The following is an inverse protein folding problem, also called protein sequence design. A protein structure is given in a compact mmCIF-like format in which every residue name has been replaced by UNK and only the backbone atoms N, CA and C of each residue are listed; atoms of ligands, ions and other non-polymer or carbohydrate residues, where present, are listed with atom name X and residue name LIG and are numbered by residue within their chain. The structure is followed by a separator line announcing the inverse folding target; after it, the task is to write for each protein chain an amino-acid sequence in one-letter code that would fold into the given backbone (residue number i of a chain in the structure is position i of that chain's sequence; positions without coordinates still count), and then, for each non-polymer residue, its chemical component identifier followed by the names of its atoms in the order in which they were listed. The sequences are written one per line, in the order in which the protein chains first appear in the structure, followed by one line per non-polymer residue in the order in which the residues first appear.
data_IF_192948987080
#
_entry.id   IF_192948987080
#
_cell.length_a   1.000
_cell.length_b   1.000
_cell.length_c   1.000
_cell.angle_alpha   90.00
_cell.angle_beta   90.00
_cell.angle_gamma   90.00
#
_symmetry.space_group_name_H-M   'P 1'
#
loop_
_entity.id
_entity.type
_entity.pdbx_description
1 polymer ?
#
# COMPACT_ATOMS: atom_id res chain seq x y z
N UNK A 1 -0.01 0.98 -19.63
CA UNK A 1 0.65 0.39 -18.52
C UNK A 1 0.25 0.27 -17.23
N UNK A 2 -0.06 -0.83 -16.56
CA UNK A 2 -0.60 -0.95 -15.50
C UNK A 2 0.32 -0.74 -14.33
N UNK A 3 -0.09 0.29 -13.30
CA UNK A 3 0.84 0.99 -12.56
C UNK A 3 0.74 0.35 -10.56
N UNK A 4 1.61 -0.44 -10.46
CA UNK A 4 1.78 -0.72 -9.30
C UNK A 4 1.55 0.35 -7.88
N UNK A 5 1.18 0.46 -7.19
CA UNK A 5 0.85 1.57 -5.98
C UNK A 5 2.16 0.70 -5.07
N UNK A 6 2.32 2.05 -4.28
CA UNK A 6 3.69 1.88 -3.38
C UNK A 6 2.98 0.51 -1.90
N UNK A 7 1.49 0.90 -2.10
CA UNK A 7 0.60 -0.59 -1.55
C UNK A 7 0.80 -2.07 -1.65
N UNK A 8 1.64 -2.45 -3.07
CA UNK A 8 1.43 -3.35 -4.09
C UNK A 8 -0.34 -3.53 -4.58
N UNK A 9 -0.77 -2.57 -4.48
CA UNK A 9 -2.21 -3.09 -5.37
C UNK A 9 -2.29 -1.95 -6.23
N UNK A 10 -2.72 -2.82 -7.51
CA UNK A 10 -2.69 -1.94 -9.00
C UNK A 10 -3.46 -0.95 -8.44
N UNK A 11 -3.50 0.84 -9.26
CA UNK A 11 -3.77 1.72 -8.84
C UNK A 11 -5.40 1.57 -9.24
N UNK A 12 -5.38 0.61 -10.17
CA UNK A 12 -7.16 0.77 -10.91
C UNK A 12 -8.02 -0.76 -10.20
N UNK A 13 -7.41 -1.04 -8.74
CA UNK A 13 -8.27 -1.74 -8.23
C UNK A 13 -8.26 -1.12 -6.75
N UNK A 14 -7.53 0.03 -6.52
CA UNK A 14 -7.85 0.60 -5.53
C UNK A 14 -8.98 1.24 -5.17
N UNK A 15 -9.95 1.12 -4.34
CA UNK A 15 -11.09 1.84 -4.02
C UNK A 15 -10.80 3.33 -3.96
N UNK A 16 -10.46 3.98 -3.16
CA UNK A 16 -10.25 4.98 -3.16
C UNK A 16 -9.61 6.17 -4.58
N UNK A 17 -8.85 5.37 -5.35
CA UNK A 17 -8.59 5.71 -6.81
C UNK A 17 -9.83 5.72 -7.45
N UNK A 18 -10.69 4.41 -7.57
CA UNK A 18 -11.36 4.51 -8.34
C UNK A 18 -12.78 5.16 -8.00
N UNK A 19 -13.12 5.58 -6.64
CA UNK A 19 -14.08 6.74 -6.25
C UNK A 19 -13.26 8.02 -6.77
N UNK A 20 -12.27 8.05 -7.52
CA UNK A 20 -11.77 10.02 -7.55
C UNK A 20 -11.69 10.42 -6.01
N UNK A 21 -11.48 9.87 -4.91
CA UNK A 21 -10.80 10.33 -3.87
C UNK A 21 -9.14 10.17 -4.02
N UNK A 22 -8.49 9.69 -5.15
CA UNK A 22 -6.85 9.99 -4.96
C UNK A 22 -6.77 9.82 -6.02
N UNK A 23 -5.38 10.69 -6.88
CA UNK A 23 -5.10 11.68 -8.09
C UNK A 23 -3.95 9.81 -8.02
N UNK A 24 -3.83 9.23 -7.30
CA UNK A 24 -2.86 7.84 -7.94
C UNK A 24 -1.69 7.62 -7.03
N UNK A 25 -0.71 6.98 -7.00
CA UNK A 25 0.21 6.66 -6.05
C UNK A 25 2.02 7.39 -6.16
N UNK A 26 1.61 8.46 -6.48
CA UNK A 26 2.52 9.49 -6.81
C UNK A 26 2.22 10.62 -5.31
N UNK A 27 2.71 11.58 -4.58
CA UNK A 27 2.83 11.67 -3.52
C UNK A 27 1.21 12.47 -3.77
N UNK A 28 0.21 12.01 -2.69
CA UNK A 28 -1.10 12.28 -2.38
C UNK A 28 -1.50 12.74 -1.05
N UNK A 29 -2.41 13.57 -0.93
CA UNK A 29 -2.90 13.83 0.63
C UNK A 29 -3.65 13.03 1.41
N UNK A 30 -3.93 11.92 0.53
CA UNK A 30 -5.11 10.85 1.25
C UNK A 30 -4.44 9.36 1.94
N UNK A 31 -3.22 8.89 0.97
CA UNK A 31 -2.85 7.69 1.28
C UNK A 31 -1.51 8.18 1.91
N UNK A 32 -1.25 7.99 3.08
CA UNK A 32 0.38 7.93 4.23
C UNK A 32 1.33 7.03 3.56
N UNK A 33 0.74 6.09 2.67
CA UNK A 33 1.79 4.83 2.74
C UNK A 33 3.33 5.95 1.40
N UNK A 34 2.36 6.39 0.62
CA UNK A 34 3.92 6.97 -0.37
C UNK A 34 4.65 8.01 0.03
N UNK A 35 4.31 8.69 1.11
CA UNK A 35 4.82 9.33 2.33
C UNK A 35 6.04 8.52 3.13
N UNK A 36 5.52 7.76 4.03
CA UNK A 36 5.90 6.62 4.56
C UNK A 36 6.85 6.03 4.05
N UNK A 37 6.71 5.37 2.93
CA UNK A 37 7.73 4.58 2.32
C UNK A 37 9.02 5.35 1.90
N UNK A 38 8.19 6.70 1.11
CA UNK A 38 9.64 7.33 0.62
C UNK A 38 10.91 7.81 2.05
N UNK A 39 9.98 8.21 2.90
CA UNK A 39 11.01 8.52 4.14
C UNK A 39 11.61 7.47 4.94
N UNK A 40 11.18 6.57 4.45
CA UNK A 40 12.22 5.16 4.73
C UNK A 40 12.52 4.90 3.68
N UNK A 41 12.98 5.31 2.57
CA UNK A 41 13.54 4.47 1.97
C UNK A 41 13.61 3.23 0.63
N UNK A 42 12.07 2.93 1.02
CA UNK A 42 11.09 1.35 0.45
C UNK A 42 10.50 2.56 -1.07
N UNK A 43 10.61 1.28 -2.04
CA UNK A 43 9.85 1.42 -3.30
C UNK A 43 8.39 1.00 -2.96
N UNK A 44 8.06 -0.32 -2.40
CA UNK A 44 6.90 -1.27 -1.85
C UNK A 44 6.82 -1.02 -0.45
N UNK A 45 5.52 -0.89 0.20
CA UNK A 45 5.27 -1.31 1.80
C UNK A 45 5.71 -2.76 1.98
N UNK A 46 5.69 -3.64 0.93
CA UNK A 46 6.09 -5.44 0.91
C UNK A 46 8.08 -5.09 1.47
N UNK A 47 8.42 -4.36 1.07
CA UNK A 47 9.94 -4.02 1.26
C UNK A 47 10.38 -3.86 2.68
N UNK A 48 9.30 -3.67 3.68
CA UNK A 48 9.07 -2.86 5.01
C UNK A 48 9.33 -3.90 6.03
N UNK A 49 10.17 -4.25 6.72
CA UNK A 49 10.17 -5.18 7.72
C UNK A 49 9.15 -5.16 9.02
N UNK A 50 8.45 -4.33 8.70
CA UNK A 50 7.30 -4.42 9.82
C UNK A 50 5.79 -4.34 8.85
N UNK A 51 5.68 -4.57 7.57
CA UNK A 51 4.88 -5.34 7.18
C UNK A 51 4.15 -6.44 7.45
N UNK A 52 3.17 -6.15 7.13
CA UNK A 52 2.13 -4.92 7.34
C UNK A 52 2.05 -4.21 8.77
N UNK A 53 1.78 -3.36 8.12
CA UNK A 53 2.20 -2.22 10.13
C UNK A 53 0.94 -1.18 10.09
N UNK A 54 0.73 -0.54 10.98
CA UNK A 54 -0.69 0.04 11.63
C UNK A 54 -1.04 0.93 10.38
N UNK A 55 -0.15 1.96 9.57
CA UNK A 55 -0.72 2.42 8.54
C UNK A 55 -1.70 1.53 7.45
N UNK A 56 -0.60 0.52 7.52
CA UNK A 56 -2.07 -0.33 6.09
C UNK A 56 -3.07 -1.01 6.77
N UNK A 57 -3.45 -0.98 8.29
CA UNK A 57 -4.22 -1.49 8.40
C UNK A 57 -5.49 -0.52 8.83
N UNK A 58 -5.28 0.77 8.26
CA UNK A 58 -6.10 1.81 8.20
C UNK A 58 -6.55 2.42 6.56
N UNK A 59 -6.05 1.21 5.68
CA UNK A 59 -6.71 1.60 4.15
C UNK A 59 -7.15 0.22 4.15
N UNK A 60 -6.39 -0.87 4.62
CA UNK A 60 -6.78 -2.22 4.04
C UNK A 60 -7.40 -3.15 5.59
N UNK A 61 -8.71 -4.57 4.71
CA UNK A 61 -9.06 -5.02 5.96
C UNK A 61 -8.19 -5.81 6.71
N UNK A 62 -8.11 -6.02 7.71
CA UNK A 62 -7.02 -7.07 8.70
C UNK A 62 -7.08 -8.45 8.03
N UNK A 63 -8.00 -8.84 8.12
CA UNK A 63 -8.02 -10.32 7.66
C UNK A 63 -7.43 -10.35 6.38
N UNK A 64 -7.71 -9.75 5.26
CA UNK A 64 -6.64 -9.61 4.18
C UNK A 64 -4.88 -9.36 4.50
N UNK A 65 -4.90 -8.04 5.10
CA UNK A 65 -3.66 -8.27 5.03
C UNK A 65 -2.74 -9.49 6.37
N UNK A 66 -3.36 -9.74 7.26
CA UNK A 66 -3.04 -10.75 8.28
C UNK A 66 -2.99 -12.41 7.49
N UNK A 67 -3.42 -12.31 6.33
CA UNK A 67 -3.66 -13.17 5.11
C UNK A 67 -1.95 -13.34 4.34
N UNK A 68 -1.46 -12.09 3.77
CA UNK A 68 -0.46 -11.71 3.66
C UNK A 68 0.96 -11.72 4.75
N UNK A 69 0.22 -11.73 5.74
CA UNK A 69 1.67 -12.18 7.09
C UNK A 69 1.86 -13.35 7.21
N UNK A 70 0.58 -14.15 7.02
CA UNK A 70 0.66 -15.61 7.57
C UNK A 70 1.42 -16.49 6.40
N UNK A 71 1.29 -16.03 5.13
CA UNK A 71 2.23 -16.39 3.77
C UNK A 71 3.39 -15.81 4.08
N UNK A 72 4.85 -16.09 4.53
CA UNK A 72 5.83 -16.01 4.24
C UNK A 72 5.87 -15.12 2.79
N UNK A 73 6.10 -13.68 2.82
CA UNK A 73 6.34 -12.87 1.71
C UNK A 73 7.48 -13.36 0.78
N UNK A 74 7.25 -14.36 -0.24
CA UNK A 74 8.24 -15.39 -0.54
C UNK A 74 8.72 -13.97 -1.43
N UNK A 75 10.09 -13.79 -1.17
CA UNK A 75 11.45 -13.11 -0.94
C UNK A 75 11.57 -13.04 -2.68
#
# INVERSE_FOLDING_TARGET
MMKVGVCGIFCEKCPKFLKKHCSGCAPNPVCRMPGCAKEKGYDLCFDCPSFPCPINYEFFPKSWLDFLKSEEIVG
#
